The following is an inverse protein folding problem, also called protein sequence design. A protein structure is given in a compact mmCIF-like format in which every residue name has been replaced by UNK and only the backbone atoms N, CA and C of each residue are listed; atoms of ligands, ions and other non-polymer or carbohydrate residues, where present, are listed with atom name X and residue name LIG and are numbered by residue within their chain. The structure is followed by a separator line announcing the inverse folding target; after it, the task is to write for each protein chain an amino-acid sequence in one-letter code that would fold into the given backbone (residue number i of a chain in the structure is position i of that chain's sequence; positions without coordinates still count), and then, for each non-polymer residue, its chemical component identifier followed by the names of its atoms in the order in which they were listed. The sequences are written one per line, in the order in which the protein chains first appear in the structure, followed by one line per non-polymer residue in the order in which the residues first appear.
data_IF_195502791986
#
_entry.id   IF_195502791986
#
_cell.length_a   1.000
_cell.length_b   1.000
_cell.length_c   1.000
_cell.angle_alpha   90.00
_cell.angle_beta   90.00
_cell.angle_gamma   90.00
#
_symmetry.space_group_name_H-M   'P 1'
#
loop_
_entity.id
_entity.type
_entity.pdbx_description
1 polymer ?
#
# COMPACT_ATOMS: atom_id res chain seq x y z
N UNK A 1 6.63 -17.21 -3.81
CA UNK A 1 7.58 -17.22 -3.00
C UNK A 1 6.50 -17.09 -2.11
N UNK A 2 6.41 -17.59 -0.41
CA UNK A 2 5.08 -18.17 0.56
C UNK A 2 4.48 -16.88 1.43
N UNK A 3 5.60 -15.63 1.50
CA UNK A 3 5.12 -14.62 2.44
C UNK A 3 4.68 -13.55 1.45
N UNK A 4 4.79 -13.38 0.03
CA UNK A 4 3.66 -12.87 -0.93
C UNK A 4 2.65 -13.72 -0.93
N UNK A 5 2.09 -15.11 -1.05
CA UNK A 5 0.79 -15.70 -0.81
C UNK A 5 -0.14 -15.61 0.08
N UNK A 6 0.51 -15.23 1.63
CA UNK A 6 0.32 -15.39 2.46
C UNK A 6 0.11 -13.74 2.92
N UNK A 7 0.46 -13.06 2.73
CA UNK A 7 0.34 -10.98 2.25
C UNK A 7 -0.86 -11.60 1.71
N UNK A 8 -1.44 -11.83 0.68
CA UNK A 8 -2.47 -11.31 -0.45
C UNK A 8 -3.55 -12.02 -0.20
N UNK A 9 -3.77 -13.92 0.78
CA UNK A 9 -4.71 -14.13 1.22
C UNK A 9 -5.33 -13.16 2.56
N UNK A 10 -4.05 -12.56 3.31
CA UNK A 10 -4.81 -11.77 4.57
C UNK A 10 -5.43 -10.20 3.67
N UNK A 11 -4.73 -9.75 3.02
CA UNK A 11 -5.49 -9.04 1.73
C UNK A 11 -7.04 -9.05 1.58
N UNK A 12 -7.13 -10.47 0.97
CA UNK A 12 -8.02 -11.38 0.72
C UNK A 12 -9.39 -11.09 1.47
N UNK A 13 -8.95 -11.19 3.11
CA UNK A 13 -9.43 -11.60 4.27
C UNK A 13 -10.17 -9.90 4.16
N UNK A 14 -9.20 -9.08 4.26
CA UNK A 14 -9.65 -7.57 4.65
C UNK A 14 -10.68 -6.95 3.85
N UNK A 15 -10.38 -7.41 2.39
CA UNK A 15 -11.51 -6.74 1.23
C UNK A 15 -13.00 -7.67 1.66
N UNK A 16 -12.65 -8.45 2.57
CA UNK A 16 -13.53 -9.65 2.73
C UNK A 16 -14.89 -9.08 3.71
N UNK A 17 -14.64 -8.69 4.79
CA UNK A 17 -14.57 -7.77 6.15
C UNK A 17 -14.93 -6.45 5.58
N UNK A 18 -14.34 -5.73 4.30
CA UNK A 18 -14.94 -4.61 4.07
C UNK A 18 -16.44 -4.59 4.00
N UNK A 19 -16.79 -5.51 3.17
CA UNK A 19 -18.09 -6.00 2.76
C UNK A 19 -18.84 -6.24 3.52
N UNK A 20 -18.76 -7.80 4.06
CA UNK A 20 -19.43 -7.93 5.10
C UNK A 20 -19.90 -7.28 6.53
N UNK A 21 -18.46 -7.02 7.28
CA UNK A 21 -18.87 -6.50 8.33
C UNK A 21 -18.50 -4.98 8.22
N UNK A 22 -19.56 -3.81 8.50
CA UNK A 22 -18.56 -2.24 8.05
C UNK A 22 -18.24 -1.55 9.62
N UNK A 23 -18.12 -2.12 10.37
CA UNK A 23 -17.35 -2.06 11.76
C UNK A 23 -15.84 -1.37 11.55
N UNK A 24 -16.29 0.15 10.67
CA UNK A 24 -14.05 0.28 10.01
C UNK A 24 -13.36 0.38 11.65
N UNK A 25 -13.60 0.62 12.82
CA UNK A 25 -12.99 0.35 13.99
C UNK A 25 -12.18 -0.70 13.81
N UNK A 26 -12.74 -2.02 13.69
CA UNK A 26 -12.52 -3.34 13.17
C UNK A 26 -11.79 -2.83 12.22
N UNK A 27 -12.06 -2.83 11.11
CA UNK A 27 -11.36 -3.07 10.30
C UNK A 27 -9.86 -2.45 10.23
N UNK A 28 -10.13 -1.06 10.49
CA UNK A 28 -8.42 -0.24 10.99
C UNK A 28 -7.95 -1.10 11.74
N UNK A 29 -8.36 -1.86 12.89
CA UNK A 29 -7.21 -2.49 13.50
C UNK A 29 -6.46 -3.65 12.69
N UNK A 30 -7.35 -4.48 11.91
CA UNK A 30 -7.30 -5.62 11.21
C UNK A 30 -5.76 -5.15 10.33
N UNK A 31 -6.27 -3.79 9.62
CA UNK A 31 -5.26 -3.11 8.74
C UNK A 31 -3.78 -2.93 9.41
N UNK A 32 -3.62 -2.32 10.69
CA UNK A 32 -2.69 -2.38 11.54
C UNK A 32 -2.02 -3.67 11.84
N UNK A 33 -2.80 -4.65 12.09
CA UNK A 33 -2.25 -5.57 12.34
C UNK A 33 -1.58 -6.50 11.19
N UNK A 34 -1.69 -6.41 10.17
CA UNK A 34 -1.14 -6.53 8.74
C UNK A 34 0.58 -5.88 8.48
N UNK A 35 0.44 -4.76 8.74
CA UNK A 35 1.64 -3.76 8.90
C UNK A 35 2.63 -4.19 9.82
N UNK A 36 2.49 -4.64 10.99
CA UNK A 36 2.85 -5.44 11.82
C UNK A 36 3.84 -6.58 12.00
N UNK A 37 2.98 -7.24 11.22
CA UNK A 37 2.86 -9.06 10.71
C UNK A 37 3.94 -9.16 9.72
N UNK A 38 3.81 -8.09 8.53
CA UNK A 38 4.44 -8.69 7.44
C UNK A 38 6.04 -7.24 7.58
N UNK A 39 5.85 -6.30 7.66
CA UNK A 39 6.81 -5.38 7.55
C UNK A 39 7.36 -4.92 9.30
N UNK A 40 6.93 -5.43 10.77
CA UNK A 40 7.26 -5.72 11.53
C UNK A 40 7.55 -4.38 12.40
N UNK A 41 6.74 -3.54 11.46
CA UNK A 41 6.62 -1.92 12.25
C UNK A 41 4.90 -1.37 12.25
N UNK A 42 4.68 -0.79 12.58
CA UNK A 42 3.36 -0.36 12.84
C UNK A 42 3.00 0.81 11.77
N UNK A 43 1.69 0.92 11.44
CA UNK A 43 1.22 1.28 10.38
C UNK A 43 1.60 2.94 10.96
N UNK A 44 1.79 3.59 11.74
CA UNK A 44 1.69 5.09 11.97
C UNK A 44 3.53 5.31 11.44
N UNK A 45 4.41 4.32 11.53
CA UNK A 45 5.75 4.09 10.92
C UNK A 45 5.47 5.07 9.56
N UNK A 46 4.78 4.05 8.90
CA UNK A 46 5.21 3.98 7.49
C UNK A 46 4.14 5.32 6.97
N UNK A 47 3.00 5.66 7.52
CA UNK A 47 2.10 7.11 7.90
C UNK A 47 3.54 8.13 7.73
N UNK A 48 4.22 7.97 9.01
CA UNK A 48 4.55 9.26 8.85
C UNK A 48 6.74 9.18 8.14
N UNK A 49 6.68 8.02 7.16
CA UNK A 49 7.63 8.13 6.28
C UNK A 49 7.85 9.21 5.08
N UNK A 50 8.19 10.24 4.41
CA UNK A 50 8.42 10.35 3.39
C UNK A 50 8.28 9.75 2.16
N UNK A 51 7.69 9.20 1.35
CA UNK A 51 7.74 8.13 0.31
C UNK A 51 8.76 8.12 -0.71
N UNK A 52 9.74 8.85 -1.14
CA UNK A 52 10.68 8.90 -1.43
C UNK A 52 11.97 7.78 -0.65
N UNK A 53 11.76 7.94 0.95
CA UNK A 53 12.85 7.39 1.89
C UNK A 53 11.75 5.84 2.10
N UNK A 54 10.86 5.22 2.02
CA UNK A 54 10.14 3.78 1.90
C UNK A 54 11.09 3.08 0.91
N UNK A 55 11.38 2.70 -0.16
CA UNK A 55 12.20 1.64 -0.53
C UNK A 55 13.13 1.31 -0.22
N UNK A 56 14.09 2.81 0.79
CA UNK A 56 15.11 2.46 1.83
C UNK A 56 14.70 1.34 2.58
N UNK A 57 13.85 1.70 3.72
CA UNK A 57 13.71 1.00 4.85
C UNK A 57 12.68 -0.68 4.55
N UNK A 58 12.84 -0.63 3.36
CA UNK A 58 11.89 -2.48 2.68
C UNK A 58 13.25 -3.31 1.94
N UNK A 59 14.44 -3.00 2.61
CA UNK A 59 15.93 -3.25 2.34
C UNK A 59 16.65 -3.75 3.18
N UNK A 60 17.47 -4.56 2.98
CA UNK A 60 18.54 -4.79 3.73
C UNK A 60 19.76 -5.44 4.00
N UNK A 61 21.01 -5.62 3.60
CA UNK A 61 22.65 -6.34 3.40
C UNK A 61 22.15 -8.03 3.14
N UNK A 62 21.85 -8.55 3.49
CA UNK A 62 21.05 -9.83 3.43
C UNK A 62 20.00 -9.84 2.05
N UNK A 63 19.35 -9.08 1.44
CA UNK A 63 18.15 -8.95 1.04
C UNK A 63 18.61 -8.88 -0.63
N UNK A 64 18.30 -9.79 -1.45
CA UNK A 64 18.21 -9.49 -2.67
C UNK A 64 17.29 -8.77 -3.55
N UNK A 65 17.39 -8.45 -4.94
CA UNK A 65 16.53 -8.09 -4.93
C UNK A 65 14.96 -8.06 -5.38
N UNK A 66 14.88 -9.25 -5.66
CA UNK A 66 13.55 -10.16 -6.04
C UNK A 66 12.53 -9.96 -4.78
N UNK A 67 13.30 -9.97 -3.56
CA UNK A 67 12.88 -9.82 -2.12
C UNK A 67 12.38 -8.44 -1.66
N UNK A 68 13.35 -7.66 -2.24
CA UNK A 68 13.27 -6.10 -1.81
C UNK A 68 11.93 -5.77 -2.88
N UNK A 69 11.78 -6.18 -3.89
CA UNK A 69 11.09 -6.01 -4.60
C UNK A 69 9.68 -6.29 -4.45
N UNK A 70 9.49 -7.76 -3.91
CA UNK A 70 8.22 -8.31 -3.18
C UNK A 70 7.97 -7.55 -2.39
N UNK A 71 8.17 -6.84 -1.36
CA UNK A 71 8.35 -5.81 -0.09
C UNK A 71 7.67 -4.66 -0.59
N UNK A 72 8.24 -4.05 -1.54
CA UNK A 72 7.86 -2.62 -2.20
C UNK A 72 6.46 -3.02 -2.44
N UNK A 73 6.12 -4.14 -3.03
CA UNK A 73 4.90 -4.38 -3.70
C UNK A 73 3.75 -4.63 -2.84
N UNK A 74 4.11 -5.56 -1.53
CA UNK A 74 3.52 -5.76 -0.84
C UNK A 74 2.73 -4.71 -0.18
N UNK A 75 3.84 -3.37 0.44
CA UNK A 75 3.28 -2.74 1.08
C UNK A 75 2.98 -1.59 0.18
N UNK A 76 3.42 -1.08 -1.18
CA UNK A 76 2.59 -0.42 -2.17
C UNK A 76 0.68 -0.92 -2.18
N UNK A 77 0.48 -2.29 -2.09
CA UNK A 77 -0.91 -2.89 -2.17
C UNK A 77 -1.67 -2.89 -0.78
N UNK A 78 -0.92 -2.82 0.49
CA UNK A 78 -1.47 -2.41 1.73
C UNK A 78 -1.56 -0.90 1.57
N UNK A 79 -0.77 0.28 1.49
CA UNK A 79 -0.81 1.15 1.65
C UNK A 79 -2.06 2.00 0.55
N UNK A 80 -1.92 0.93 -0.33
CA UNK A 80 -3.43 1.71 -1.27
C UNK A 80 -5.05 0.97 -0.94
N UNK A 81 -4.89 -0.44 0.05
CA UNK A 81 -6.31 -0.49 0.46
C UNK A 81 -6.61 0.00 1.79
N UNK A 82 -5.16 0.61 2.14
CA UNK A 82 -5.61 0.92 3.57
C UNK A 82 -6.33 2.74 2.97
N UNK A 83 -5.72 3.76 1.81
CA UNK A 83 -5.69 4.65 1.80
C UNK A 83 -7.31 4.67 1.20
N UNK A 84 -7.82 3.16 0.62
CA UNK A 84 -9.63 3.34 0.23
C UNK A 84 -10.23 3.63 1.25
N UNK A 85 -9.45 2.94 2.80
CA UNK A 85 -10.57 3.44 3.40
C UNK A 85 -10.47 4.26 4.64
N UNK A 86 -9.56 5.21 4.72
CA UNK A 86 -9.67 6.06 5.23
C UNK A 86 -10.57 7.07 4.97
N UNK A 87 -11.48 7.76 6.00
CA UNK A 87 -12.25 8.95 5.84
C UNK A 87 -11.82 10.66 5.95
N UNK A 88 -10.43 10.77 6.54
CA UNK A 88 -9.94 11.94 6.49
C UNK A 88 -9.42 12.35 5.21
N UNK A 89 -9.58 12.63 4.37
CA UNK A 89 -9.18 13.04 2.72
C UNK A 89 -7.30 13.70 2.74
N UNK A 90 -6.92 13.81 3.99
CA UNK A 90 -5.74 14.61 3.66
C UNK A 90 -4.89 13.14 4.00
N UNK A 91 -5.51 12.38 5.21
CA UNK A 91 -4.86 10.60 5.36
C UNK A 91 -5.10 9.86 3.99
N UNK A 92 -6.19 10.22 3.25
CA UNK A 92 -6.46 9.06 2.27
C UNK A 92 -5.91 9.50 1.05
N UNK A 93 -5.74 11.30 0.85
CA UNK A 93 -4.44 11.46 -0.34
C UNK A 93 -2.87 11.00 0.15
N UNK A 94 -2.82 11.01 1.36
CA UNK A 94 -1.26 10.76 1.22
C UNK A 94 -1.10 9.14 1.21
N UNK A 95 -1.73 8.24 2.39
CA UNK A 95 -1.69 6.82 1.02
C UNK A 95 -1.76 6.61 0.33
N UNK A 96 -2.10 7.26 -0.58
CA UNK A 96 -2.46 6.88 -1.78
C UNK A 96 -1.27 7.49 -2.92
N UNK A 97 -0.70 8.53 -2.14
CA UNK A 97 0.22 8.89 -3.08
C UNK A 97 1.60 8.39 -2.50
N UNK A 98 1.54 7.44 -1.39
CA UNK A 98 2.85 6.49 -1.42
C UNK A 98 2.71 5.52 -2.22
N UNK A 99 1.25 4.86 -2.24
CA UNK A 99 1.20 3.63 -2.50
C UNK A 99 1.36 4.21 -4.21
N UNK A 100 1.15 5.01 -5.29
CA UNK A 100 1.55 5.54 -6.69
C UNK A 100 3.09 5.54 -6.45
N UNK A 101 3.77 6.25 -5.46
CA UNK A 101 4.88 5.99 -5.78
C UNK A 101 5.74 5.00 -5.80
N UNK A 102 5.38 3.91 -4.57
CA UNK A 102 5.62 2.67 -4.63
C UNK A 102 5.89 1.73 -5.91
N UNK A 103 4.41 1.64 -6.56
CA UNK A 103 4.03 1.26 -7.81
C UNK A 103 5.30 1.76 -9.22
N UNK A 104 5.21 3.42 -9.25
CA UNK A 104 6.48 3.77 -9.99
C UNK A 104 7.45 3.16 -10.29
N UNK A 105 8.09 3.19 -8.51
CA UNK A 105 9.30 2.75 -8.24
C UNK A 105 9.58 1.21 -8.61
N UNK A 106 8.27 0.39 -8.84
CA UNK A 106 8.45 -0.90 -9.23
C UNK A 106 8.63 -0.96 -10.55
N UNK A 107 7.46 0.17 -11.61
CA UNK A 107 7.88 0.17 -12.79
C UNK A 107 9.25 0.50 -13.58
N UNK A 108 9.78 1.47 -12.43
CA UNK A 108 11.36 1.46 -13.44
C UNK A 108 12.42 0.65 -12.78
N UNK A 109 12.22 -0.20 -12.11
CA UNK A 109 13.29 -1.03 -11.16
C UNK A 109 13.11 -2.40 -11.48
N UNK A 110 11.87 -2.79 -11.09
CA UNK A 110 11.81 -4.05 -11.15
C UNK A 110 11.65 -4.97 -13.21
N UNK A 111 11.81 -3.87 -13.64
CA UNK A 111 11.49 -4.14 -15.56
C UNK A 111 9.93 -5.04 -15.58
N UNK A 112 9.19 -5.13 -14.55
CA UNK A 112 8.22 -6.05 -14.98
C UNK A 112 6.93 -5.68 -15.31
N UNK A 113 6.49 -5.93 -15.75
CA UNK A 113 4.96 -5.76 -16.36
C UNK A 113 3.79 -5.53 -14.92
N UNK A 114 2.79 -5.37 -14.63
CA UNK A 114 1.51 -5.56 -14.09
C UNK A 114 -0.05 -5.25 -14.37
N UNK A 115 -0.45 -5.85 -14.93
CA UNK A 115 -1.96 -4.81 -15.96
C UNK A 115 -2.53 -4.45 -14.46
N UNK A 116 -2.35 -5.35 -13.23
CA UNK A 116 -3.11 -5.06 -11.98
C UNK A 116 -2.51 -3.90 -11.25
N UNK A 117 -1.12 -3.62 -11.64
CA UNK A 117 -0.28 -2.61 -11.00
C UNK A 117 -1.02 -0.89 -11.58
N UNK A 118 -0.88 -1.37 -12.71
CA UNK A 118 -1.24 -0.44 -13.89
C UNK A 118 -2.16 0.15 -13.64
N UNK A 119 -3.79 -0.58 -13.50
CA UNK A 119 -4.83 -0.39 -13.07
C UNK A 119 -4.82 0.57 -11.35
N UNK A 120 -4.34 0.41 -10.56
CA UNK A 120 -4.43 0.85 -9.54
C UNK A 120 -3.43 2.16 -9.50
N UNK A 121 -2.56 1.98 -10.39
CA UNK A 121 -2.40 3.76 -10.76
C UNK A 121 -2.98 4.79 -11.50
N UNK A 122 -3.73 3.83 -12.29
CA UNK A 122 -4.49 4.84 -13.21
C UNK A 122 -5.72 5.26 -12.09
N UNK A 123 -6.27 4.45 -11.42
CA UNK A 123 -7.03 4.71 -10.12
C UNK A 123 -6.63 5.94 -9.53
N UNK A 124 -5.57 5.47 -8.93
CA UNK A 124 -4.76 6.63 -7.76
C UNK A 124 -5.12 7.83 -8.91
N UNK A 125 -4.04 8.05 -9.95
CA UNK A 125 -4.24 9.28 -10.53
C UNK A 125 -5.43 10.08 -10.97
N UNK A 126 -6.06 8.98 -11.30
CA UNK A 126 -7.65 9.87 -11.35
C UNK A 126 -8.11 10.72 -9.93
N UNK A 127 -8.22 9.62 -9.08
CA UNK A 127 -8.83 10.31 -7.86
C UNK A 127 -7.97 11.77 -7.19
N UNK A 128 -6.37 11.26 -7.27
CA UNK A 128 -5.82 12.87 -7.41
C UNK A 128 -6.07 13.86 -8.17
N UNK A 129 -6.12 13.84 -9.48
CA UNK A 129 -6.66 14.54 -10.68
C UNK A 129 -8.11 15.12 -9.99
N UNK A 130 -8.89 14.28 -9.94
CA UNK A 130 -10.24 14.99 -9.12
C UNK A 130 -10.27 15.50 -8.12
N UNK A 131 -9.49 15.43 -7.40
CA UNK A 131 -9.59 16.32 -5.64
C UNK A 131 -8.63 17.71 -6.08
N UNK A 132 -7.67 17.56 -7.25
CA UNK A 132 -6.88 19.32 -7.50
C UNK A 132 -7.64 19.84 -7.84
N UNK A 133 -8.70 19.14 -8.84
CA UNK A 133 -9.65 19.93 -9.58
C UNK A 133 -10.76 20.60 -8.45
N UNK A 134 -11.24 20.23 -7.77
CA UNK A 134 -12.05 20.14 -6.52
C UNK A 134 -11.68 20.87 -5.15
N UNK A 135 -10.22 21.06 -5.15
CA UNK A 135 -9.74 22.16 -3.90
C UNK A 135 -9.99 23.11 -3.98
N UNK A 136 -9.89 23.83 -2.95
CA UNK A 136 -10.67 24.99 -2.46
C UNK A 136 -9.64 26.02 -2.53
#
# INVERSE_FOLDING_TARGET
MRMLQDFFSMIAKLLRLKTEEPDMNLLQERFHEVYKQFFRKPADYFYALEKEDIPDELTNDNMGDAEHYAMVQMLAELLYQDGLIKKDIVEKISLLEKSFYLFQYLEKNSKTYSWDREQKMSDIHKFLTEYEMFKP
#
